data_IF_541704686028
#
_entry.id   IF_541704686028
#
_cell.length_a   1.000
_cell.length_b   1.000
_cell.length_c   1.000
_cell.angle_alpha   90.00
_cell.angle_beta   90.00
_cell.angle_gamma   90.00
#
_symmetry.space_group_name_H-M   'P 1'
#
loop_
_entity.id
_entity.type
_entity.pdbx_description
1 polymer ?
#
# COMPACT_ATOMS: atom_id res chain seq x y z
N UNK A 1 -18.97 6.57 7.17
CA UNK A 1 -18.38 7.54 6.19
C UNK A 1 -17.82 6.42 4.43
N UNK A 2 -17.47 7.66 3.91
CA UNK A 2 -17.41 6.36 2.60
C UNK A 2 -15.86 5.76 2.35
N UNK A 3 -15.43 4.38 1.69
CA UNK A 3 -14.19 3.94 1.18
C UNK A 3 -13.90 4.61 -0.26
N UNK A 4 -13.22 5.25 -0.35
CA UNK A 4 -12.46 5.76 -1.81
C UNK A 4 -11.97 4.76 -2.62
N UNK A 5 -11.72 4.41 -3.81
CA UNK A 5 -11.18 3.34 -4.60
C UNK A 5 -10.37 4.23 -5.30
N UNK A 6 -9.02 4.23 -5.75
CA UNK A 6 -8.92 5.38 -6.90
C UNK A 6 -8.23 4.44 -7.71
N UNK A 7 -8.55 4.61 -9.32
CA UNK A 7 -8.57 3.25 -10.22
C UNK A 7 -7.38 2.91 -10.53
N UNK A 8 -6.53 4.02 -10.31
CA UNK A 8 -4.66 3.43 -10.74
C UNK A 8 -4.49 4.10 -11.94
N UNK A 9 -3.71 2.90 -12.08
CA UNK A 9 -3.09 2.89 -13.57
C UNK A 9 -4.44 2.68 -14.88
N UNK A 10 -4.54 3.32 -16.14
CA UNK A 10 -5.14 3.13 -16.87
C UNK A 10 -4.51 1.74 -18.11
N UNK A 11 -3.47 1.76 -17.87
CA UNK A 11 -2.86 0.58 -18.80
C UNK A 11 -2.81 -0.41 -18.03
N UNK A 12 -3.70 -1.11 -17.16
CA UNK A 12 -3.59 -2.54 -15.76
C UNK A 12 -4.73 -3.53 -15.90
N UNK A 13 -4.68 -4.04 -15.37
CA UNK A 13 -5.74 -5.23 -14.72
C UNK A 13 -6.96 -3.92 -13.86
N UNK A 14 -6.85 -2.94 -13.74
CA UNK A 14 -7.34 -2.18 -12.62
C UNK A 14 -8.74 -2.36 -12.60
N UNK A 15 -9.29 -2.15 -13.88
CA UNK A 15 -10.83 -2.03 -14.32
C UNK A 15 -11.28 -3.06 -13.89
N UNK A 16 -11.10 -4.51 -14.13
CA UNK A 16 -11.41 -5.87 -14.25
C UNK A 16 -11.33 -6.52 -13.03
N UNK A 17 -10.54 -5.93 -11.46
CA UNK A 17 -10.18 -6.24 -10.08
C UNK A 17 -11.00 -5.46 -9.91
N UNK A 18 -11.87 -3.96 -10.01
CA UNK A 18 -12.87 -3.58 -9.68
C UNK A 18 -13.87 -4.02 -9.68
N UNK A 19 -14.59 -4.23 -10.96
CA UNK A 19 -15.45 -4.90 -12.08
C UNK A 19 -15.32 -6.21 -10.95
N UNK A 20 -14.89 -6.80 -10.99
CA UNK A 20 -14.74 -8.45 -10.05
C UNK A 20 -14.86 -8.84 -8.42
N UNK A 21 -14.77 -7.27 -8.52
CA UNK A 21 -14.23 -7.09 -6.43
C UNK A 21 -15.89 -6.43 -6.23
N UNK A 22 -16.53 -5.91 -7.04
CA UNK A 22 -17.88 -5.20 -6.95
C UNK A 22 -18.92 -6.10 -6.95
N UNK A 23 -19.06 -6.90 -7.90
CA UNK A 23 -19.90 -7.98 -7.92
C UNK A 23 -19.40 -9.06 -6.99
N UNK A 24 -18.95 -9.15 -6.07
CA UNK A 24 -18.56 -10.22 -5.00
C UNK A 24 -18.85 -9.51 -3.69
N UNK A 25 -19.23 -8.24 -3.55
CA UNK A 25 -19.43 -7.07 -1.96
C UNK A 25 -20.99 -7.49 -2.10
N UNK A 26 -21.28 -7.28 -0.98
CA UNK A 26 -22.97 -7.13 -0.41
C UNK A 26 -23.22 -5.77 -0.46
N UNK A 27 -24.52 -5.63 -0.42
CA UNK A 27 -24.98 -4.12 -1.01
C UNK A 27 -24.68 -3.43 0.68
N UNK A 28 -24.66 -3.83 1.45
CA UNK A 28 -24.21 -2.46 2.68
C UNK A 28 -22.88 -2.00 2.33
N UNK A 29 -21.62 -3.03 2.44
CA UNK A 29 -20.67 -2.46 1.43
C UNK A 29 -20.26 -1.79 0.11
N UNK A 30 -21.16 -2.15 -0.96
CA UNK A 30 -21.41 -1.36 -2.02
C UNK A 30 -21.31 -0.30 -1.94
N UNK A 31 -22.86 0.54 -0.85
CA UNK A 31 -23.26 1.48 -0.60
C UNK A 31 -22.29 2.38 -0.21
N UNK A 32 -21.45 2.04 0.76
CA UNK A 32 -19.88 2.64 0.99
C UNK A 32 -19.04 3.27 0.09
N UNK A 33 -18.95 2.72 -0.87
CA UNK A 33 -17.71 2.53 -1.97
C UNK A 33 -18.40 3.96 -3.15
N UNK A 34 -17.06 4.65 -2.98
CA UNK A 34 -17.05 5.32 -4.27
C UNK A 34 -15.24 5.40 -4.93
N UNK A 35 -15.47 5.31 -6.57
CA UNK A 35 -14.42 5.39 -7.38
C UNK A 35 -14.08 6.94 -7.88
N UNK A 36 -12.63 6.90 -7.54
CA UNK A 36 -12.13 7.91 -8.26
C UNK A 36 -11.56 7.55 -9.97
N UNK A 37 -12.26 8.03 -10.71
CA UNK A 37 -11.30 7.41 -12.11
C UNK A 37 -12.34 7.55 -13.06
N UNK A 38 -11.52 7.89 -14.14
CA UNK A 38 -12.72 8.27 -15.80
C UNK A 38 -13.65 7.65 -16.46
N UNK A 39 -14.77 8.19 -16.34
CA UNK A 39 -15.75 7.72 -16.74
C UNK A 39 -16.00 6.57 -17.99
N UNK A 40 -15.74 7.54 -18.64
CA UNK A 40 -15.67 6.69 -20.26
C UNK A 40 -14.63 5.68 -20.86
N UNK A 41 -13.51 5.92 -20.41
CA UNK A 41 -12.60 5.09 -19.78
C UNK A 41 -13.21 3.52 -19.58
N UNK A 42 -13.59 4.05 -17.65
CA UNK A 42 -14.10 2.88 -17.42
C UNK A 42 -15.53 1.40 -18.01
N UNK A 43 -15.97 2.95 -18.83
CA UNK A 43 -17.08 2.25 -19.11
C UNK A 43 -16.66 1.51 -20.57
N UNK A 44 -15.57 1.76 -21.29
CA UNK A 44 -15.28 1.16 -22.37
C UNK A 44 -14.17 -0.12 -21.74
N UNK A 45 -13.65 0.05 -20.98
CA UNK A 45 -12.90 -1.29 -20.43
C UNK A 45 -13.74 -2.35 -20.24
N UNK A 46 -15.06 -1.80 -19.52
CA UNK A 46 -15.83 -2.79 -19.00
C UNK A 46 -16.68 -3.42 -20.23
N UNK A 47 -17.05 -2.77 -21.03
CA UNK A 47 -17.58 -3.59 -22.28
C UNK A 47 -16.41 -4.76 -23.03
N UNK A 48 -15.19 -3.77 -23.40
CA UNK A 48 -14.27 -4.84 -23.92
C UNK A 48 -13.66 -6.22 -22.71
N UNK A 49 -13.90 -5.93 -21.88
CA UNK A 49 -13.83 -7.26 -20.83
C UNK A 49 -14.99 -7.79 -20.48
N UNK A 50 -16.44 -7.06 -20.89
CA UNK A 50 -17.65 -8.03 -20.97
C UNK A 50 -17.94 -8.35 -19.34
N UNK A 51 -17.96 -7.97 -18.29
CA UNK A 51 -17.76 -7.57 -16.96
C UNK A 51 -20.01 -7.17 -16.83
N UNK A 52 -20.80 -7.74 -16.58
CA UNK A 52 -22.27 -6.80 -15.85
C UNK A 52 -21.66 -5.97 -14.56
N UNK A 53 -21.68 -4.75 -15.01
CA UNK A 53 -21.89 -3.51 -13.96
C UNK A 53 -22.43 -2.33 -14.13
N UNK A 54 -23.29 -2.04 -13.45
CA UNK A 54 -23.54 -0.42 -13.97
C UNK A 54 -22.97 0.06 -12.90
N UNK A 55 -22.54 1.44 -14.04
CA UNK A 55 -21.77 2.59 -13.66
C UNK A 55 -22.23 4.06 -13.57
N UNK A 56 -21.98 4.52 -12.63
CA UNK A 56 -22.99 5.85 -12.06
C UNK A 56 -21.89 7.00 -11.69
N UNK A 57 -22.04 8.00 -12.80
CA UNK A 57 -21.27 9.48 -12.41
C UNK A 57 -21.89 10.22 -11.28
N UNK A 58 -21.20 10.35 -10.52
CA UNK A 58 -21.34 11.37 -9.56
C UNK A 58 -20.35 12.67 -9.69
N UNK A 59 -21.08 13.92 -9.27
CA UNK A 59 -20.47 15.45 -9.10
C UNK A 59 -20.09 15.40 -7.59
N UNK A 60 -20.79 15.23 -6.82
CA UNK A 60 -20.15 15.27 -4.77
C UNK A 60 -20.48 13.95 -4.52
N UNK A 61 -20.33 13.88 -3.52
CA UNK A 61 -19.99 12.64 -2.42
C UNK A 61 -20.95 12.75 -1.61
N UNK A 62 -21.86 13.66 -1.12
CA UNK A 62 -22.81 13.98 -0.35
C UNK A 62 -24.42 13.80 -0.78
N UNK A 63 -24.40 13.79 -2.27
CA UNK A 63 -25.70 13.36 -3.01
C UNK A 63 -25.96 11.96 -3.27
N UNK A 64 -24.98 10.94 -2.88
CA UNK A 64 -25.11 9.78 -3.51
C UNK A 64 -26.52 9.22 -2.79
N UNK A 65 -27.54 8.63 -3.19
CA UNK A 65 -29.05 7.76 -3.39
C UNK A 65 -28.34 6.71 -3.11
N UNK A 66 -28.25 6.56 -2.00
CA UNK A 66 -28.14 4.80 -1.46
C UNK A 66 -28.96 3.40 -2.00
N UNK A 67 -29.73 3.26 -2.46
CA UNK A 67 -30.87 2.69 -3.25
C UNK A 67 -30.41 2.36 -4.60
N UNK A 68 -29.66 2.60 -5.31
CA UNK A 68 -29.11 2.33 -6.37
C UNK A 68 -27.86 0.94 -6.88
N UNK A 69 -27.95 0.10 -7.48
CA UNK A 69 -26.76 -1.01 -7.22
C UNK A 69 -25.59 -0.35 -8.53
N UNK A 70 -25.68 0.61 -8.58
CA UNK A 70 -24.67 1.19 -9.12
C UNK A 70 -23.22 1.37 -8.67
N UNK A 71 -21.89 1.31 -9.02
CA UNK A 71 -20.65 1.99 -8.84
C UNK A 71 -20.44 3.43 -9.24
N UNK A 72 -20.19 3.95 -7.59
CA UNK A 72 -20.78 5.81 -7.84
C UNK A 72 -19.24 5.83 -8.57
N UNK A 73 -18.95 7.33 -9.27
CA UNK A 73 -17.25 7.37 -9.86
C UNK A 73 -17.54 9.30 -10.12
N UNK A 74 -16.39 9.04 -9.07
CA UNK A 74 -16.03 10.66 -9.20
C UNK A 74 -15.39 10.71 -10.74
N UNK A 75 -15.40 11.26 -11.79
CA UNK A 75 -15.15 11.48 -12.81
C UNK A 75 -14.19 12.52 -13.31
N UNK A 76 -12.53 11.55 -13.06
CA UNK A 76 -11.76 12.42 -13.50
C UNK A 76 -11.04 12.48 -14.68
N UNK A 77 -10.34 13.75 -14.90
CA UNK A 77 -10.69 14.25 -16.65
C UNK A 77 -9.38 13.31 -17.14
N UNK A 78 -9.18 12.35 -18.58
CA UNK A 78 -8.77 11.69 -19.60
C UNK A 78 -8.74 11.67 -20.71
N UNK A 79 -7.81 12.12 -21.60
CA UNK A 79 -7.50 11.86 -22.98
C UNK A 79 -6.70 10.37 -23.49
N UNK A 80 -7.28 10.12 -24.34
CA UNK A 80 -7.01 8.50 -24.71
C UNK A 80 -7.76 8.00 -26.14
N UNK A 81 -7.32 7.27 -26.89
CA UNK A 81 -7.83 6.84 -28.04
C UNK A 81 -8.09 5.27 -28.07
N UNK A 82 -7.27 4.87 -27.20
CA UNK A 82 -7.91 3.48 -26.91
C UNK A 82 -7.53 3.16 -25.75
N UNK A 83 -8.67 2.07 -24.70
CA UNK A 83 -8.66 2.39 -22.98
C UNK A 83 -8.06 1.43 -22.35
N UNK A 84 -7.04 0.79 -23.26
CA UNK A 84 -5.90 -0.11 -22.62
C UNK A 84 -4.80 0.15 -23.15
N UNK A 85 -4.52 1.06 -24.08
CA UNK A 85 -3.19 2.20 -24.80
C UNK A 85 -3.05 3.25 -24.83
N UNK A 86 -3.61 4.11 -23.49
CA UNK A 86 -3.59 5.16 -22.55
C UNK A 86 -1.77 5.70 -22.97
N UNK A 87 -1.38 6.62 -24.18
CA UNK A 87 -0.42 7.18 -23.88
C UNK A 87 0.41 7.39 -22.63
N UNK A 88 1.50 7.44 -22.00
CA UNK A 88 2.35 7.56 -21.02
C UNK A 88 1.92 8.93 -20.22
N UNK A 89 2.18 9.84 -21.06
CA UNK A 89 1.96 11.14 -20.82
C UNK A 89 0.57 11.19 -19.56
N UNK A 90 -0.31 11.18 -20.22
CA UNK A 90 -1.49 10.95 -19.87
C UNK A 90 -1.78 10.58 -18.75
N UNK A 91 -1.18 9.05 -19.24
CA UNK A 91 -1.43 8.13 -17.86
C UNK A 91 -0.90 8.60 -16.74
N UNK A 92 0.51 9.63 -16.89
CA UNK A 92 1.18 9.85 -16.12
C UNK A 92 0.35 11.01 -15.15
N UNK A 93 -0.08 11.53 -15.83
CA UNK A 93 -1.32 13.09 -15.49
C UNK A 93 -2.77 12.69 -14.47
N UNK A 94 -3.31 11.54 -15.32
CA UNK A 94 -4.37 10.91 -14.77
C UNK A 94 -3.98 10.43 -13.46
N UNK A 95 -2.86 9.64 -13.05
CA UNK A 95 -2.81 8.78 -11.89
C UNK A 95 -2.00 9.50 -10.55
N UNK A 96 -1.20 10.64 -11.27
CA UNK A 96 -1.08 11.75 -9.96
C UNK A 96 -1.99 12.61 -9.73
N UNK A 97 -2.92 13.03 -11.03
CA UNK A 97 -4.13 13.72 -10.45
C UNK A 97 -5.54 13.29 -9.99
N UNK A 98 -5.45 12.14 -9.76
CA UNK A 98 -6.51 11.02 -9.23
C UNK A 98 -5.61 11.03 -7.86
N UNK A 99 -4.77 10.44 -7.51
CA UNK A 99 -4.06 10.42 -5.86
C UNK A 99 -4.46 12.16 -5.72
N UNK A 100 -3.35 13.57 -5.84
CA UNK A 100 -4.04 14.29 -5.67
C UNK A 100 -5.86 14.67 -4.96
N UNK A 101 -6.48 14.23 -5.72
CA UNK A 101 -7.33 14.39 -5.57
C UNK A 101 -8.22 13.60 -4.06
N UNK A 102 -7.66 12.15 -4.13
CA UNK A 102 -8.12 11.24 -2.75
C UNK A 102 -7.48 12.20 -1.67
N UNK A 103 -5.95 12.43 -2.35
CA UNK A 103 -5.60 12.83 -0.57
C UNK A 103 -6.05 14.44 -0.27
N UNK A 104 -6.50 15.08 -0.98
CA UNK A 104 -7.03 16.56 -0.42
C UNK A 104 -8.55 15.94 0.01
N UNK A 105 -9.35 15.08 -0.75
CA UNK A 105 -10.53 14.36 0.29
C UNK A 105 -10.63 14.41 1.57
N UNK A 106 -9.31 13.25 1.63
CA UNK A 106 -8.59 12.86 3.12
C UNK A 106 -8.29 14.15 3.75
N UNK A 107 -7.81 15.42 3.47
CA UNK A 107 -7.43 16.51 4.41
C UNK A 107 -8.75 17.03 4.32
N UNK A 108 -9.73 17.13 3.74
CA UNK A 108 -10.71 17.81 3.89
C UNK A 108 -12.01 16.86 5.04
N UNK A 109 -11.37 16.02 5.09
CA UNK A 109 -12.34 14.81 5.90
C UNK A 109 -13.08 14.83 5.53
N UNK A 110 -13.72 14.71 3.91
CA UNK A 110 -14.63 13.88 3.25
C UNK A 110 -14.69 12.76 3.09
N UNK A 111 -13.78 11.54 3.23
CA UNK A 111 -13.26 10.41 3.25
C UNK A 111 -12.30 10.53 4.38
N UNK A 112 -12.43 8.79 4.80
CA UNK A 112 -11.35 8.31 5.95
C UNK A 112 -10.29 7.95 5.58
N UNK A 113 -10.16 8.16 4.03
CA UNK A 113 -9.34 7.27 3.57
C UNK A 113 -9.25 6.66 2.02
N UNK A 114 -8.57 5.86 1.74
CA UNK A 114 -8.88 5.29 0.15
C UNK A 114 -7.69 4.27 0.07
N UNK A 115 -8.51 3.22 -1.15
CA UNK A 115 -7.78 2.58 -1.62
C UNK A 115 -7.01 2.88 -2.97
N UNK A 116 -5.52 2.64 -3.00
CA UNK A 116 -5.58 3.02 -4.45
C UNK A 116 -4.68 1.81 -5.49
N UNK A 117 -5.08 1.45 -6.25
CA UNK A 117 -5.24 0.22 -7.59
C UNK A 117 -4.07 0.64 -7.86
N UNK A 118 -3.18 -0.73 -8.13
CA UNK A 118 -1.91 -0.48 -8.80
C UNK A 118 -1.47 0.04 -9.73
N UNK A 119 -0.57 0.81 -9.86
CA UNK A 119 0.27 1.91 -10.46
C UNK A 119 1.53 1.44 -10.89
N UNK A 120 1.89 1.80 -12.53
CA UNK A 120 3.61 1.75 -12.87
C UNK A 120 4.04 2.53 -12.39
N UNK A 121 5.30 2.44 -11.65
CA UNK A 121 5.82 3.28 -10.78
C UNK A 121 6.80 4.54 -11.93
N UNK A 122 6.88 3.56 -12.80
CA UNK A 122 7.35 5.17 -13.75
C UNK A 122 6.49 6.26 -14.02
N UNK A 123 5.06 6.16 -13.83
CA UNK A 123 4.37 6.84 -14.30
C UNK A 123 4.39 8.22 -13.07
N UNK A 124 4.92 7.81 -11.67
CA UNK A 124 4.66 8.41 -10.59
C UNK A 124 6.41 9.21 -9.95
N UNK A 125 7.42 8.24 -11.02
CA UNK A 125 8.95 8.06 -10.67
C UNK A 125 9.73 9.91 -11.06
N UNK A 126 10.01 10.11 -9.46
CA UNK A 126 10.61 12.18 -9.68
C UNK A 126 11.75 11.74 -9.06
N UNK A 127 12.68 12.67 -8.73
CA UNK A 127 13.89 12.49 -7.69
C UNK A 127 13.24 13.01 -6.23
N UNK A 128 13.87 11.34 -5.58
CA UNK A 128 13.29 11.15 -4.27
C UNK A 128 11.64 10.41 -4.13
N UNK A 129 11.08 10.08 -5.37
CA UNK A 129 9.46 9.82 -5.04
C UNK A 129 9.80 8.31 -5.82
N UNK A 130 9.49 7.07 -5.42
CA UNK A 130 9.74 5.77 -5.68
C UNK A 130 8.65 5.41 -5.94
N UNK A 131 7.30 5.57 -5.06
CA UNK A 131 6.47 5.24 -4.96
C UNK A 131 5.24 5.80 -4.56
N UNK A 132 4.02 5.73 -4.36
CA UNK A 132 3.05 5.94 -4.35
C UNK A 132 3.30 6.53 -2.31
N UNK A 133 3.86 6.00 -1.78
CA UNK A 133 4.06 5.89 0.15
C UNK A 133 4.42 7.26 -0.43
N UNK A 134 6.21 7.11 -0.74
CA UNK A 134 7.00 8.68 -0.43
C UNK A 134 6.37 9.41 -1.60
N UNK A 135 5.51 9.17 -2.26
CA UNK A 135 4.57 10.67 -3.29
C UNK A 135 3.66 11.22 -1.95
N UNK A 136 2.90 10.57 -1.21
CA UNK A 136 2.04 10.66 0.10
C UNK A 136 2.55 11.57 0.96
N UNK A 137 3.50 10.81 1.44
CA UNK A 137 4.68 10.89 2.62
C UNK A 137 5.18 12.41 2.38
N UNK A 138 5.58 13.05 1.31
CA UNK A 138 6.20 14.27 0.92
C UNK A 138 4.82 15.42 0.65
N UNK A 139 3.33 14.81 1.17
CA UNK A 139 2.53 15.73 0.86
C UNK A 139 2.17 15.79 2.34
N UNK A 140 2.63 14.85 2.91
CA UNK A 140 1.84 15.12 4.11
C UNK A 140 2.45 16.34 4.92
N UNK A 141 1.64 16.97 5.97
CA UNK A 141 2.00 18.34 6.76
C UNK A 141 2.17 18.38 7.73
N UNK A 142 2.34 17.09 8.60
CA UNK A 142 2.80 16.93 9.54
C UNK A 142 4.25 16.29 9.43
N UNK A 143 5.36 16.65 9.64
CA UNK A 143 6.44 16.11 9.66
C UNK A 143 7.21 15.10 11.07
N UNK A 144 5.60 15.08 11.67
CA UNK A 144 5.79 14.25 12.70
C UNK A 144 6.33 12.99 12.92
N UNK A 145 5.70 12.79 11.76
CA UNK A 145 6.06 10.70 11.49
C UNK A 145 6.36 10.45 9.99
N UNK A 146 7.34 9.52 9.59
CA UNK A 146 8.03 9.18 8.97
C UNK A 146 7.23 7.97 8.10
N UNK A 147 6.74 7.99 6.91
CA UNK A 147 5.87 7.03 6.15
C UNK A 147 6.72 5.86 6.33
N UNK A 148 5.97 4.48 6.18
CA UNK A 148 6.36 3.52 6.27
C UNK A 148 5.28 2.49 5.79
N UNK A 149 6.18 1.61 4.85
CA UNK A 149 5.34 0.79 4.26
C UNK A 149 5.17 -0.82 5.14
N UNK A 150 3.87 -1.03 5.13
CA UNK A 150 3.47 -2.05 5.55
C UNK A 150 2.64 -3.45 4.98
N UNK A 151 3.47 -4.33 4.69
CA UNK A 151 2.85 -5.65 4.12
C UNK A 151 1.75 -6.49 5.55
N UNK A 152 0.78 -6.54 5.28
CA UNK A 152 0.29 -7.27 6.15
C UNK A 152 -0.69 -7.82 5.67
N UNK A 153 -0.65 -9.32 6.57
CA UNK A 153 -1.69 -10.37 6.19
C UNK A 153 -2.30 -10.43 7.98
N UNK A 154 -3.24 -11.35 8.06
CA UNK A 154 -3.73 -11.71 9.58
C UNK A 154 -2.74 -12.36 10.30
N UNK A 155 -1.61 -12.92 9.71
CA UNK A 155 -0.54 -14.02 10.25
C UNK A 155 0.40 -13.16 10.78
N UNK A 156 1.33 -12.23 9.98
CA UNK A 156 2.57 -11.72 9.98
C UNK A 156 2.40 -9.99 9.05
N UNK A 157 2.93 -9.43 9.57
CA UNK A 157 3.11 -8.58 9.07
C UNK A 157 5.03 -7.85 8.79
N UNK A 158 5.40 -7.11 7.42
CA UNK A 158 6.67 -7.01 7.39
C UNK A 158 6.82 -5.68 7.05
N UNK A 159 7.85 -5.26 7.23
CA UNK A 159 8.43 -3.57 7.38
C UNK A 159 9.68 -4.00 6.98
N UNK A 160 9.37 -2.95 5.52
CA UNK A 160 11.45 -2.77 4.59
C UNK A 160 11.70 -1.30 5.43
N UNK A 161 12.87 -1.11 6.58
CA UNK A 161 13.40 0.11 6.54
C UNK A 161 13.66 0.57 5.35
N UNK A 162 14.37 0.00 4.05
CA UNK A 162 14.45 0.76 2.89
C UNK A 162 13.95 0.23 1.62
N UNK A 163 13.01 0.78 1.24
CA UNK A 163 12.02 0.27 -0.16
C UNK A 163 12.83 0.15 -0.93
N UNK A 164 12.81 1.37 -2.09
CA UNK A 164 13.75 1.06 -3.63
C UNK A 164 14.59 1.74 -3.78
N UNK A 165 16.11 1.29 -2.78
CA UNK A 165 16.98 1.61 -3.24
C UNK A 165 18.12 0.55 -3.86
N UNK A 166 18.71 0.79 -4.30
CA UNK A 166 19.80 -0.18 -5.03
C UNK A 166 20.83 -0.94 -4.06
N UNK A 167 20.51 -2.30 -3.97
CA UNK A 167 21.51 -3.20 -2.99
C UNK A 167 22.77 -2.54 -2.68
N UNK A 168 23.57 -1.95 -3.55
CA UNK A 168 25.09 -1.63 -3.18
C UNK A 168 24.63 0.31 -2.49
N UNK A 169 23.73 0.60 -2.45
CA UNK A 169 23.57 1.82 -1.24
C UNK A 169 23.01 1.35 -0.25
N UNK A 170 22.37 0.46 -0.08
CA UNK A 170 21.42 0.00 1.76
C UNK A 170 22.42 0.48 2.30
N UNK A 171 23.57 0.20 2.83
CA UNK A 171 24.34 0.20 4.19
C UNK A 171 24.05 1.95 4.47
N UNK A 172 24.59 2.85 3.09
CA UNK A 172 24.56 4.25 3.16
C UNK A 172 23.08 4.77 3.75
N UNK A 173 22.16 4.31 3.99
CA UNK A 173 20.95 4.72 3.57
C UNK A 173 20.36 4.51 5.80
N UNK A 174 20.76 2.89 6.01
CA UNK A 174 20.93 2.21 7.15
C UNK A 174 21.47 3.19 8.39
N UNK A 175 20.56 3.92 9.30
CA UNK A 175 21.02 5.14 10.01
C UNK A 175 20.51 4.83 11.69
N UNK A 176 20.75 4.98 12.81
CA UNK A 176 20.26 4.73 13.76
C UNK A 176 19.13 5.54 13.97
N UNK A 177 19.03 6.76 13.30
CA UNK A 177 17.97 8.02 13.23
C UNK A 177 16.81 7.05 12.69
N UNK A 178 17.18 6.69 11.36
CA UNK A 178 16.05 6.20 10.20
C UNK A 178 14.93 5.00 10.98
N UNK A 179 15.78 4.22 11.78
CA UNK A 179 15.22 2.97 12.05
C UNK A 179 14.70 3.33 13.44
N UNK A 180 14.77 4.49 13.99
CA UNK A 180 14.21 4.78 15.83
C UNK A 180 12.69 5.60 15.20
N UNK A 181 12.84 6.19 14.04
CA UNK A 181 11.47 7.34 13.39
C UNK A 181 10.67 6.32 12.66
N UNK A 182 11.05 5.18 12.00
CA UNK A 182 10.39 4.46 11.58
C UNK A 182 9.55 3.34 12.40
N UNK A 183 10.13 2.70 13.40
CA UNK A 183 9.80 1.59 14.49
C UNK A 183 8.53 2.61 15.45
N UNK A 184 9.03 4.33 15.59
CA UNK A 184 8.22 4.38 16.19
C UNK A 184 6.91 4.76 15.61
N UNK A 185 6.74 5.68 14.23
CA UNK A 185 5.74 5.40 13.43
C UNK A 185 5.19 4.14 13.40
N UNK A 186 5.94 2.83 13.15
CA UNK A 186 5.08 1.44 13.24
C UNK A 186 4.10 1.46 14.19
N UNK A 187 5.03 1.43 15.32
CA UNK A 187 4.43 0.81 16.85
C UNK A 187 3.23 1.84 16.93
N UNK A 188 2.97 3.22 16.98
CA UNK A 188 2.25 3.92 17.50
C UNK A 188 0.62 3.64 16.01
N UNK A 189 1.06 3.47 15.11
CA UNK A 189 0.01 2.93 13.72
C UNK A 189 -0.31 1.83 14.16
N UNK A 190 -0.03 0.78 14.22
CA UNK A 190 -0.24 -0.50 14.31
C UNK A 190 -0.81 -0.82 15.41
N UNK A 191 -0.68 0.08 16.62
CA UNK A 191 -1.56 0.08 17.78
C UNK A 191 -2.87 0.74 17.69
N UNK A 192 -3.08 1.64 16.72
CA UNK A 192 -4.43 2.46 16.27
C UNK A 192 -5.13 1.27 15.27
N UNK A 193 -4.16 0.97 14.20
CA UNK A 193 -4.95 0.06 13.62
C UNK A 193 -5.40 -1.17 14.39
N UNK A 194 -5.11 -2.07 15.34
CA UNK A 194 -4.84 -3.51 15.21
C UNK A 194 -5.53 -3.18 16.87
N UNK A 195 -5.41 -2.27 17.55
CA UNK A 195 -5.68 -2.36 19.11
C UNK A 195 -5.01 -3.61 19.72
N UNK A 196 -3.81 -3.16 19.65
CA UNK A 196 -2.54 -4.50 20.45
C UNK A 196 -1.54 -3.64 19.71
N UNK A 197 -0.52 -3.62 21.18
CA UNK A 197 0.72 -3.67 20.86
C UNK A 197 1.56 -4.43 20.31
N UNK A 198 2.49 -4.17 18.82
CA UNK A 198 3.47 -4.97 17.87
C UNK A 198 3.93 -6.11 18.58
N UNK A 199 4.51 -7.51 18.56
CA UNK A 199 5.82 -7.53 19.14
C UNK A 199 6.96 -7.78 17.75
N UNK A 200 7.53 -6.97 18.34
CA UNK A 200 8.78 -6.27 16.69
C UNK A 200 9.66 -7.53 16.40
N UNK A 201 10.32 -7.83 15.53
CA UNK A 201 11.59 -8.36 15.46
C UNK A 201 12.35 -7.15 14.69
N UNK A 202 13.58 -7.13 14.55
CA UNK A 202 14.16 -5.98 13.85
C UNK A 202 15.43 -7.79 13.48
N UNK A 203 15.37 -7.64 11.82
CA UNK A 203 16.39 -8.80 11.21
C UNK A 203 17.58 -7.46 10.78
N UNK A 204 19.13 -8.33 11.22
CA UNK A 204 20.03 -7.84 10.76
C UNK A 204 20.58 -7.11 9.13
N UNK A 205 21.70 -6.94 8.69
CA UNK A 205 21.49 -6.19 7.32
C UNK A 205 22.39 -7.23 6.72
N UNK A 206 23.32 -7.75 7.08
CA UNK A 206 24.28 -8.41 6.57
C UNK A 206 24.23 -10.24 7.09
N UNK A 207 24.50 -11.02 6.30
CA UNK A 207 24.89 -12.62 6.81
C UNK A 207 25.14 -12.65 7.91
N UNK A 208 24.50 -13.74 8.77
CA UNK A 208 24.45 -13.79 10.33
C UNK A 208 25.17 -12.50 11.19
N UNK A 209 24.49 -11.76 10.86
CA UNK A 209 24.66 -10.63 10.76
C UNK A 209 26.51 -9.69 11.33
N UNK A 210 27.05 -10.65 10.61
CA UNK A 210 28.24 -10.05 10.31
C UNK A 210 29.18 -10.62 11.43
N UNK A 211 28.81 -11.92 12.19
CA UNK A 211 29.30 -12.38 13.22
C UNK A 211 29.64 -11.44 14.61
N UNK A 212 28.69 -10.26 14.58
CA UNK A 212 29.35 -8.63 15.31
C UNK A 212 30.69 -8.22 15.83
N UNK A 213 30.65 -8.24 14.26
CA UNK A 213 32.26 -7.32 14.25
C UNK A 213 32.17 -5.94 14.49
N UNK A 214 33.11 -5.58 15.17
CA UNK A 214 33.00 -3.91 15.84
C UNK A 214 32.66 -2.98 14.93
N UNK A 215 32.88 -3.45 12.88
CA UNK A 215 32.83 -2.51 12.33
C UNK A 215 31.95 -2.56 11.96
N UNK A 216 30.72 -3.53 11.59
CA UNK A 216 29.56 -3.77 11.17
C UNK A 216 28.10 -2.87 11.96
N UNK A 217 27.29 -3.18 10.87
CA UNK A 217 25.73 -1.85 10.85
C UNK A 217 25.13 -2.26 11.73
N UNK A 218 25.45 -3.89 12.18
CA UNK A 218 24.37 -4.23 13.44
C UNK A 218 25.04 -3.60 14.87
N UNK A 219 26.31 -3.84 14.66
CA UNK A 219 27.46 -2.90 16.16
C UNK A 219 27.32 -1.51 16.18
N UNK A 220 27.03 -0.73 15.00
CA UNK A 220 27.28 0.13 15.03
C UNK A 220 25.88 1.12 14.79
N UNK A 221 25.35 0.14 14.46
CA UNK A 221 23.80 1.23 13.98
C UNK A 221 22.38 0.28 14.42
N UNK A 222 22.07 -0.80 14.14
CA UNK A 222 20.98 -1.46 14.42
C UNK A 222 21.18 -1.90 16.18
N UNK A 223 22.00 -2.28 16.63
CA UNK A 223 22.34 -2.36 18.48
C UNK A 223 21.95 -1.86 18.79
N UNK A 224 22.34 -0.32 18.73
CA UNK A 224 22.48 1.39 19.60
C UNK A 224 20.79 1.82 19.69
N UNK A 225 20.30 1.55 18.34
CA UNK A 225 18.88 2.09 18.19
C UNK A 225 18.06 0.85 18.49
N UNK A 226 18.27 -0.16 18.52
CA UNK A 226 17.22 -1.50 19.26
C UNK A 226 17.10 -1.32 20.81
N UNK A 227 18.33 -1.10 21.35
CA UNK A 227 18.70 -0.63 22.79
C UNK A 227 17.89 0.45 23.64
N UNK A 228 17.91 1.70 22.36
CA UNK A 228 17.09 2.77 22.76
C UNK A 228 15.24 2.39 22.81
N UNK A 229 15.20 2.00 21.65
CA UNK A 229 13.88 1.17 21.13
C UNK A 229 13.10 0.58 22.48
N UNK A 230 14.19 -0.17 23.05
CA UNK A 230 13.74 -1.42 23.59
C UNK A 230 12.46 -1.06 25.04
N UNK A 231 13.80 0.37 25.63
CA UNK A 231 13.04 1.23 26.75
C UNK A 231 11.24 1.33 26.64
N UNK A 232 10.69 1.29 25.33
CA UNK A 232 9.38 1.88 24.82
C UNK A 232 8.76 0.82 23.97
N UNK A 233 9.24 -0.33 23.72
CA UNK A 233 8.21 -1.10 22.56
C UNK A 233 8.88 -2.59 23.02
N UNK A 234 8.32 -3.38 22.67
CA UNK A 234 8.54 -4.77 22.67
C UNK A 234 9.15 -5.30 21.36
N UNK A 235 10.68 -4.80 21.30
CA UNK A 235 11.03 -5.43 20.39
C UNK A 235 12.55 -5.95 20.26
N UNK A 236 13.15 -7.15 19.71
CA UNK A 236 14.21 -8.05 19.60
C UNK A 236 14.89 -7.65 18.18
N UNK A 237 16.48 -8.00 18.48
CA UNK A 237 17.25 -8.06 17.34
C UNK A 237 18.21 -7.64 17.74
N UNK A 238 19.32 -7.68 16.88
CA UNK A 238 18.83 -7.81 15.54
C UNK A 238 19.42 -9.55 15.20
N UNK A 239 18.12 -10.21 14.61
CA UNK A 239 18.17 -11.60 14.24
C UNK A 239 18.54 -11.90 13.09
N UNK A 240 19.85 -13.05 13.00
CA UNK A 240 20.20 -13.62 11.59
C UNK A 240 18.60 -13.72 10.74
N UNK A 241 19.04 -13.44 9.63
CA UNK A 241 17.72 -13.47 8.86
C UNK A 241 17.20 -14.62 7.64
N UNK A 242 18.22 -15.51 7.56
CA UNK A 242 18.71 -16.60 6.65
C UNK A 242 17.47 -17.89 7.82
N UNK A 243 17.96 -17.86 8.75
CA UNK A 243 17.10 -19.35 9.68
C UNK A 243 15.74 -18.11 9.73
N UNK A 244 15.63 -17.02 10.17
CA UNK A 244 14.06 -16.47 11.50
C UNK A 244 13.12 -16.81 10.50
N UNK A 245 12.78 -16.83 9.14
CA UNK A 245 11.32 -17.29 8.39
C UNK A 245 11.37 -18.93 8.37
N UNK A 246 12.11 -19.51 9.20
CA UNK A 246 11.46 -20.93 8.99
C UNK A 246 10.52 -21.02 10.23
N UNK A 247 10.82 -20.63 11.26
CA UNK A 247 9.57 -20.91 12.29
C UNK A 247 9.67 -19.65 12.86
N UNK A 248 10.75 -19.13 13.22
CA UNK A 248 11.11 -17.57 14.30
C UNK A 248 9.95 -16.90 14.73
N UNK A 249 9.49 -16.57 13.40
CA UNK A 249 8.28 -15.64 12.52
C UNK A 249 7.20 -15.55 13.41
N UNK A 250 6.85 -16.65 13.67
CA UNK A 250 5.36 -17.17 14.26
C UNK A 250 5.22 -16.69 15.22
N UNK A 251 6.28 -16.43 16.59
CA UNK A 251 6.47 -15.39 17.68
C UNK A 251 6.27 -13.72 17.53
N UNK A 252 6.33 -13.14 16.34
CA UNK A 252 6.00 -11.74 16.32
C UNK A 252 5.27 -11.60 15.62
N UNK A 253 4.17 -10.11 15.69
CA UNK A 253 3.42 -9.34 15.11
C UNK A 253 4.46 -8.63 13.67
N UNK A 254 5.32 -8.15 13.88
CA UNK A 254 6.05 -7.40 12.94
C UNK A 254 7.37 -7.68 12.49
N UNK A 255 7.81 -7.72 11.58
CA UNK A 255 9.27 -8.46 10.99
C UNK A 255 9.76 -7.08 10.76
N UNK A 256 10.60 -6.56 10.77
CA UNK A 256 11.58 -5.47 10.23
C UNK A 256 12.77 -5.79 9.66
N UNK A 257 12.45 -5.53 8.16
CA UNK A 257 14.05 -5.84 7.26
C UNK A 257 14.64 -4.55 7.32
N UNK A 258 16.01 -4.57 6.69
CA UNK A 258 16.78 -3.80 6.41
C UNK A 258 16.58 -3.13 4.95
N UNK A 259 15.95 -4.10 4.01
CA UNK A 259 15.89 -3.67 2.45
C UNK A 259 14.61 -4.70 2.31
N UNK A 260 14.15 -4.44 0.96
CA UNK A 260 12.78 -4.83 0.72
C UNK A 260 12.41 -6.19 0.57
N UNK A 261 13.83 -6.70 -0.66
CA UNK A 261 13.52 -8.41 -0.73
C UNK A 261 13.84 -9.00 0.21
N UNK A 262 14.75 -8.71 1.29
CA UNK A 262 14.53 -9.43 2.52
C UNK A 262 13.40 -10.05 3.22
N UNK A 263 12.48 -9.06 3.13
CA UNK A 263 11.30 -9.80 3.96
C UNK A 263 9.84 -9.97 2.87
N UNK A 264 10.17 -9.25 2.00
CA UNK A 264 9.11 -9.42 1.00
C UNK A 264 9.07 -11.16 0.00
N UNK A 265 10.24 -10.97 -0.25
CA UNK A 265 10.24 -12.62 -0.81
C UNK A 265 9.44 -13.32 0.00
N UNK A 266 10.47 -14.07 1.34
CA UNK A 266 9.99 -14.86 2.40
C UNK A 266 7.91 -14.59 2.66
N UNK A 267 7.51 -13.39 2.84
CA UNK A 267 5.80 -12.84 2.72
C UNK A 267 5.72 -13.74 1.71
N UNK A 268 5.33 -12.97 0.56
CA UNK A 268 5.03 -13.44 -0.13
C UNK A 268 5.19 -14.82 -0.70
N UNK A 269 5.75 -15.56 -0.42
CA UNK A 269 6.14 -16.86 -0.75
C UNK A 269 5.15 -18.08 -0.15
N UNK A 270 4.93 -17.05 1.44
CA UNK A 270 3.95 -17.42 2.38
C UNK A 270 2.31 -17.14 2.21
N UNK A 271 2.31 -15.97 1.86
CA UNK A 271 0.94 -15.47 1.89
C UNK A 271 0.27 -15.05 -0.03
N UNK A 272 1.30 -15.12 -0.66
CA UNK A 272 0.72 -15.15 -2.07
C UNK A 272 -0.07 -13.51 -2.10
N UNK A 273 -1.21 -13.71 -3.09
CA UNK A 273 -2.19 -12.83 -2.96
C UNK A 273 -2.75 -12.76 -2.06
N UNK A 274 -2.53 -12.90 -0.57
CA UNK A 274 -3.11 -12.62 1.04
C UNK A 274 -2.82 -11.94 1.88
N UNK A 275 -2.29 -10.51 1.30
CA UNK A 275 -1.85 -9.50 1.53
C UNK A 275 -2.25 -8.12 1.25
N UNK A 276 -2.34 -7.01 2.02
CA UNK A 276 -1.91 -5.65 1.45
C UNK A 276 -1.01 -5.02 1.76
N UNK A 277 -0.82 -3.80 1.27
CA UNK A 277 -0.04 -2.67 1.58
C UNK A 277 -0.51 -1.38 2.50
N UNK A 278 -0.23 -1.89 3.56
CA UNK A 278 -0.42 -0.07 4.88
C UNK A 278 0.53 1.42 4.38
N UNK A 279 0.13 2.64 3.67
CA UNK A 279 0.82 3.37 4.55
C UNK A 279 0.98 3.68 5.73
N UNK A 280 1.53 3.49 6.16
CA UNK A 280 1.79 4.08 8.36
C UNK A 280 2.13 5.77 7.97
N UNK A 281 2.03 6.41 9.01
CA UNK A 281 2.17 7.76 9.06
C UNK A 281 1.83 8.93 8.09
N UNK A 282 0.46 8.19 7.96
CA UNK A 282 -0.29 9.82 6.99
C UNK A 282 -1.49 9.55 8.27
N UNK A 283 -2.19 11.14 7.95
CA UNK A 283 -3.09 11.31 8.81
C UNK A 283 -4.25 10.57 8.98
N UNK A 284 -4.48 9.60 7.53
CA UNK A 284 -5.60 8.68 7.00
C UNK A 284 -5.02 7.56 7.14
N UNK A 285 -5.96 6.84 6.54
CA UNK A 285 -5.67 5.35 5.91
C UNK A 285 -5.26 5.36 4.56
N UNK A 286 -4.31 4.49 4.04
CA UNK A 286 -4.13 4.42 2.55
C UNK A 286 -3.66 3.18 2.55
N UNK A 287 -4.40 2.26 1.63
CA UNK A 287 -3.72 0.61 1.52
C UNK A 287 -3.82 0.51 -0.33
N UNK A 288 -2.83 -0.14 -0.46
CA UNK A 288 -3.13 -0.96 -1.83
C UNK A 288 -3.20 -2.30 -2.04
N UNK A 289 -3.46 -3.39 -2.93
CA UNK A 289 -3.18 -4.41 -3.08
C UNK A 289 -1.95 -4.52 -3.29
N UNK A 290 -1.65 -6.05 -3.20
CA UNK A 290 0.30 -6.56 -3.26
C UNK A 290 0.02 -6.89 -4.23
N UNK A 291 -0.31 -6.21 -5.39
CA UNK A 291 0.54 -6.71 -6.95
C UNK A 291 0.82 -5.72 -7.83
N UNK A 292 1.29 -5.61 -8.82
CA UNK A 292 1.74 -4.83 -9.64
C UNK A 292 0.77 -4.84 -10.48
N UNK A 293 0.78 -3.81 -11.84
CA UNK A 293 0.19 -3.87 -13.36
C UNK A 293 -0.81 -4.85 -14.20
N UNK A 294 0.12 -5.98 -14.26
CA UNK A 294 0.12 -7.19 -14.94
C UNK A 294 -0.48 -7.35 -16.24
N UNK A 295 0.38 -6.46 -16.61
CA UNK A 295 0.45 -5.89 -18.39
C UNK A 295 -0.04 -7.25 -19.42
N UNK A 296 0.67 -7.98 -18.77
CA UNK A 296 0.66 -9.53 -20.02
C UNK A 296 -0.92 -10.21 -19.69
N UNK A 297 -1.65 -9.93 -18.87
CA UNK A 297 -3.07 -10.49 -18.61
C UNK A 297 -4.11 -9.60 -18.91
N UNK A 298 -3.55 -7.89 -19.23
CA UNK A 298 -4.56 -6.49 -19.42
C UNK A 298 -5.84 -7.08 -20.26
N UNK A 299 -7.15 -7.30 -20.00
CA UNK A 299 -8.67 -7.08 -21.08
C UNK A 299 -8.98 -8.85 -21.01
N UNK A 300 -7.92 -9.70 -20.40
CA UNK A 300 -7.98 -10.91 -21.03
C UNK A 300 -9.33 -11.66 -19.83
N UNK A 301 -9.82 -11.06 -19.21
CA UNK A 301 -10.23 -11.32 -18.10
C UNK A 301 -10.12 -12.36 -16.73
N UNK A 302 -8.73 -12.46 -16.83
CA UNK A 302 -7.74 -13.68 -15.99
C UNK A 302 -7.72 -12.65 -14.75
N UNK A 303 -7.58 -11.58 -14.28
CA UNK A 303 -7.21 -10.83 -13.24
C UNK A 303 -7.62 -11.65 -11.90
N UNK A 304 -6.77 -11.74 -10.99
CA UNK A 304 -7.80 -12.10 -9.39
C UNK A 304 -7.94 -10.79 -8.96
N UNK A 305 -9.09 -10.37 -8.16
CA UNK A 305 -9.57 -9.76 -7.38
C UNK A 305 -9.51 -9.66 -5.68
N UNK A 306 -8.58 -11.03 -5.69
CA UNK A 306 -8.66 -11.57 -4.26
C UNK A 306 -7.85 -10.44 -2.96
N UNK A 307 -6.40 -9.60 -3.87
CA UNK A 307 -6.48 -8.53 -2.98
C UNK A 307 -6.84 -7.32 -2.66
N UNK A 308 -8.07 -6.93 -3.45
CA UNK A 308 -8.45 -5.73 -3.35
C UNK A 308 -9.49 -5.78 -2.75
N UNK A 309 -10.36 -6.82 -2.82
CA UNK A 309 -11.48 -7.43 -1.95
C UNK A 309 -10.79 -7.61 -0.34
N UNK A 310 -9.77 -7.93 -0.09
CA UNK A 310 -9.09 -8.05 1.14
C UNK A 310 -8.60 -6.30 1.42
N UNK A 311 -8.72 -5.18 0.80
CA UNK A 311 -8.34 -4.03 1.03
C UNK A 311 -9.73 -3.28 1.46
N UNK A 312 -10.74 -3.77 0.59
CA UNK A 312 -12.05 -3.66 1.13
C UNK A 312 -12.91 -3.52 2.14
N UNK A 313 -12.39 -5.12 2.49
CA UNK A 313 -13.08 -5.29 3.34
C UNK A 313 -11.99 -5.56 5.05
N UNK A 314 -11.08 -5.07 4.48
CA UNK A 314 -9.95 -4.30 5.62
C UNK A 314 -10.26 -2.93 6.29
N UNK A 315 -10.54 -1.89 5.05
CA UNK A 315 -11.43 -0.63 5.40
C UNK A 315 -12.15 -0.53 6.12
N UNK A 316 -13.37 -1.79 5.47
CA UNK A 316 -14.44 -1.76 5.55
C UNK A 316 -15.15 -1.88 7.32
N UNK A 317 -14.12 -2.62 7.82
CA UNK A 317 -13.89 -2.92 9.15
C UNK A 317 -13.15 -2.28 10.29
N UNK A 318 -12.43 -0.70 9.36
CA UNK A 318 -11.88 -0.06 9.82
C UNK A 318 -12.65 1.22 10.82
N UNK A 319 -12.43 0.97 11.90
CA UNK A 319 -13.43 2.13 12.88
C UNK A 319 -12.91 3.36 13.07
#
# INVERSE_FOLDING_TARGET
>A
KKICIVSGDPNSINSEIIFKSWNKLNKKTKNKIILIGNYELLKKQRKKINIPINLNKIDKIERIKTHDNSLKIIDYPLKFNDCFKVKKTQAAKYVLGSLNLAHQLCIKNEIKGFINCPIEKNLIKKKGIYGVTEFLGKKNPSNKFSEVMLLHNKKLSVVPLTTHIKIKDISKYIKKNLIIKKINTLNIFYKRLFKKEPRIVVLGLNPHNCELEKNSEEVKIIIPAIKELKKKYNIVGPMVADNFFKDSYKNFDVVVGMYHDQVLIPFKNFFKFDAINITLGLNYLRISPDHGTAKDIIGKNKANPKSLLKCIKFFDNFK
#
